data_IF_916554914374
#
_entry.id   IF_916554914374
#
_cell.length_a   1.000
_cell.length_b   1.000
_cell.length_c   1.000
_cell.angle_alpha   90.00
_cell.angle_beta   90.00
_cell.angle_gamma   90.00
#
_symmetry.space_group_name_H-M   'P 1'
#
loop_
_entity.id
_entity.type
_entity.pdbx_description
1 polymer ?
#
# COMPACT_ATOMS: atom_id res chain seq x y z
N UNK A 1 -13.34 -35.62 47.05
CA UNK A 1 -13.93 -33.37 46.30
C UNK A 1 -12.51 -32.91 45.65
N UNK A 2 -11.37 -33.29 45.91
CA UNK A 2 -10.28 -32.90 44.91
C UNK A 2 -10.23 -33.48 43.71
N UNK A 3 -10.44 -34.45 42.79
CA UNK A 3 -10.43 -34.62 41.93
C UNK A 3 -11.21 -34.24 40.58
N UNK A 4 -12.69 -33.96 41.15
CA UNK A 4 -13.73 -32.86 40.58
C UNK A 4 -12.95 -31.21 40.07
N UNK A 5 -11.61 -30.96 41.28
CA UNK A 5 -11.92 -29.59 41.06
C UNK A 5 -10.48 -29.44 40.20
N UNK A 6 -9.50 -30.29 39.98
CA UNK A 6 -8.34 -30.36 39.14
C UNK A 6 -9.11 -30.39 37.97
N UNK A 7 -10.13 -31.14 37.48
CA UNK A 7 -10.92 -31.10 36.01
C UNK A 7 -11.91 -29.69 35.41
N UNK A 8 -11.90 -28.84 36.68
CA UNK A 8 -12.40 -27.88 36.51
C UNK A 8 -11.64 -26.79 36.23
N UNK A 9 -10.19 -26.79 36.81
CA UNK A 9 -9.05 -25.98 36.52
C UNK A 9 -8.22 -25.70 35.38
N UNK A 10 -8.43 -27.36 35.04
CA UNK A 10 -7.34 -27.79 33.47
C UNK A 10 -8.35 -26.99 32.51
N UNK A 11 -9.87 -27.03 32.74
CA UNK A 11 -10.84 -26.68 31.68
C UNK A 11 -10.78 -25.08 31.78
N UNK A 12 -10.32 -24.02 32.90
CA UNK A 12 -10.54 -22.71 32.81
C UNK A 12 -8.85 -22.35 32.48
N UNK A 13 -7.73 -23.25 32.48
CA UNK A 13 -6.62 -23.06 32.15
C UNK A 13 -6.57 -23.47 30.19
N UNK A 14 -7.18 -23.89 29.67
CA UNK A 14 -7.34 -23.95 29.02
C UNK A 14 -8.66 -23.02 27.99
N UNK A 15 -9.24 -22.57 28.29
CA UNK A 15 -10.09 -21.35 28.46
C UNK A 15 -9.41 -20.41 28.00
N UNK A 16 -8.42 -19.63 29.11
CA UNK A 16 -7.91 -18.83 28.94
C UNK A 16 -6.80 -18.86 28.31
N UNK A 17 -6.16 -19.79 28.24
CA UNK A 17 -4.78 -20.00 26.58
C UNK A 17 -5.67 -19.85 25.46
N UNK A 18 -6.50 -20.18 25.18
CA UNK A 18 -7.88 -20.06 23.73
C UNK A 18 -7.97 -18.65 23.96
N UNK A 19 -8.17 -18.27 24.94
CA UNK A 19 -8.45 -16.76 24.81
C UNK A 19 -7.31 -15.60 24.60
N UNK A 20 -6.07 -16.22 25.32
CA UNK A 20 -4.90 -15.37 24.91
C UNK A 20 -4.54 -15.29 23.45
N UNK A 21 -4.39 -17.03 22.96
CA UNK A 21 -4.01 -17.04 21.59
C UNK A 21 -4.72 -16.55 20.26
N UNK A 22 -6.29 -15.81 21.02
CA UNK A 22 -7.03 -15.09 19.62
C UNK A 22 -6.64 -13.92 19.75
N UNK A 23 -5.88 -13.54 20.75
CA UNK A 23 -5.75 -11.84 20.85
C UNK A 23 -4.01 -11.60 19.46
N UNK A 24 -3.78 -12.30 19.24
CA UNK A 24 -2.25 -12.04 18.64
C UNK A 24 -2.78 -11.97 16.83
N UNK A 25 -3.75 -11.72 16.81
CA UNK A 25 -4.55 -11.72 14.72
C UNK A 25 -4.60 -10.50 14.62
N UNK A 26 -4.70 -9.15 15.57
CA UNK A 26 -4.46 -7.63 14.95
C UNK A 26 -3.48 -6.79 14.67
N UNK A 27 -2.64 -7.80 14.15
CA UNK A 27 -1.23 -6.60 13.38
C UNK A 27 -1.88 -6.52 11.71
N UNK A 28 -2.60 -5.50 11.84
CA UNK A 28 -2.95 -5.22 10.53
C UNK A 28 -1.47 -4.73 9.80
N UNK A 29 -1.11 -5.40 8.77
CA UNK A 29 -0.28 -4.98 8.15
C UNK A 29 -0.22 -3.58 7.18
N UNK A 30 0.66 -2.42 7.60
CA UNK A 30 0.33 -1.31 6.73
C UNK A 30 0.33 -1.97 5.31
N UNK A 31 -0.55 -1.09 4.90
CA UNK A 31 -0.38 -1.60 3.24
C UNK A 31 -0.24 -0.39 2.68
N UNK A 32 1.41 -0.08 2.20
CA UNK A 32 1.00 1.34 1.27
C UNK A 32 0.52 1.35 0.41
N UNK A 33 -0.97 2.34 0.15
CA UNK A 33 -2.25 2.14 -0.42
C UNK A 33 -1.15 2.84 -1.79
N UNK A 34 -0.98 2.57 -2.70
CA UNK A 34 -1.00 3.12 -3.93
C UNK A 34 -1.50 3.87 -4.72
N UNK A 35 -1.97 5.14 -5.05
CA UNK A 35 -3.10 5.40 -5.59
C UNK A 35 -2.78 5.68 -7.36
N UNK A 36 -3.55 4.77 -8.37
CA UNK A 36 -2.85 4.23 -9.56
C UNK A 36 -4.16 5.35 -10.58
N UNK A 37 -3.17 5.34 -11.95
CA UNK A 37 -4.37 5.53 -13.18
C UNK A 37 -3.93 5.79 -14.28
N UNK A 38 -4.63 5.79 -15.31
CA UNK A 38 -3.93 5.26 -16.65
C UNK A 38 -4.10 6.64 -17.28
N UNK A 39 -3.25 6.88 -17.94
CA UNK A 39 -3.04 8.20 -18.47
C UNK A 39 -2.30 8.09 -20.68
N UNK A 40 -2.89 8.98 -21.37
CA UNK A 40 -2.46 9.31 -23.06
C UNK A 40 -1.14 9.38 -23.28
N UNK A 41 -0.64 10.16 -21.96
CA UNK A 41 0.89 10.54 -22.17
C UNK A 41 1.56 10.63 -21.06
N UNK A 42 3.06 10.75 -20.97
CA UNK A 42 3.66 10.64 -19.90
C UNK A 42 3.57 12.19 -18.95
N UNK A 43 3.29 13.46 -19.88
CA UNK A 43 3.26 14.62 -19.36
C UNK A 43 1.91 14.87 -18.46
N UNK A 44 0.74 13.88 -18.88
CA UNK A 44 -0.57 13.50 -18.46
C UNK A 44 -0.37 13.28 -17.03
N UNK A 45 0.31 12.03 -17.36
CA UNK A 45 0.48 10.62 -15.88
C UNK A 45 1.00 12.40 -14.69
N UNK A 46 2.56 12.77 -14.99
CA UNK A 46 2.85 13.76 -14.25
C UNK A 46 2.49 15.18 -13.83
N UNK A 47 1.68 15.52 -14.75
CA UNK A 47 0.61 16.40 -14.69
C UNK A 47 -0.38 16.21 -13.63
N UNK A 48 -0.88 15.19 -13.75
CA UNK A 48 -2.27 14.46 -12.88
C UNK A 48 -1.49 14.42 -10.90
N UNK A 49 -0.25 13.78 -11.25
CA UNK A 49 0.44 13.15 -9.95
C UNK A 49 0.57 14.81 -9.35
N UNK A 50 1.07 15.52 -10.01
CA UNK A 50 1.13 17.15 -9.34
C UNK A 50 0.38 17.52 -8.80
N UNK A 51 -0.90 17.84 -9.31
CA UNK A 51 -2.30 19.03 -9.24
C UNK A 51 -2.84 18.33 -8.28
N UNK A 52 -2.39 16.49 -8.22
CA UNK A 52 -3.42 15.64 -7.30
C UNK A 52 -2.93 16.42 -5.58
N UNK A 53 -1.38 16.29 -5.83
CA UNK A 53 -0.39 16.39 -4.40
C UNK A 53 -0.03 18.08 -4.13
N UNK A 54 -0.93 18.77 -4.96
CA UNK A 54 -0.37 20.44 -4.99
C UNK A 54 0.79 20.81 -5.05
N UNK A 55 1.82 20.17 -5.60
CA UNK A 55 3.28 19.90 -4.83
C UNK A 55 4.37 19.84 -6.37
N UNK A 56 5.38 20.04 -6.72
CA UNK A 56 6.46 19.90 -7.08
C UNK A 56 7.09 18.57 -7.16
N UNK A 57 7.43 17.64 -8.73
CA UNK A 57 7.62 16.85 -8.57
C UNK A 57 9.77 16.66 -8.87
N UNK A 58 10.30 15.81 -8.03
CA UNK A 58 11.69 16.19 -7.90
C UNK A 58 12.05 14.75 -8.55
N UNK A 59 12.49 14.70 -9.55
CA UNK A 59 12.40 13.60 -10.68
C UNK A 59 14.22 13.25 -10.58
N UNK A 60 13.67 11.46 -10.47
CA UNK A 60 15.05 10.50 -10.22
C UNK A 60 15.87 9.99 -11.59
N UNK A 61 14.62 9.33 -12.18
CA UNK A 61 14.58 8.92 -13.42
C UNK A 61 13.67 9.63 -14.23
N UNK A 62 14.32 9.59 -15.71
CA UNK A 62 13.50 10.23 -16.91
C UNK A 62 14.08 9.55 -17.93
N UNK A 63 13.39 8.84 -18.67
CA UNK A 63 13.46 7.70 -19.38
C UNK A 63 12.00 7.78 -20.34
N UNK A 64 12.33 7.09 -21.39
CA UNK A 64 11.04 7.56 -22.47
C UNK A 64 10.12 6.29 -22.17
N UNK A 65 9.86 5.10 -21.18
CA UNK A 65 9.33 4.20 -20.76
C UNK A 65 9.15 4.55 -19.30
N UNK A 66 9.71 5.36 -18.62
CA UNK A 66 9.34 5.13 -17.65
C UNK A 66 10.07 6.87 -16.45
N UNK A 67 9.11 7.10 -15.83
CA UNK A 67 9.67 8.64 -15.04
C UNK A 67 9.42 8.59 -13.36
N UNK A 68 10.19 8.71 -12.65
CA UNK A 68 10.04 8.27 -11.28
C UNK A 68 10.61 9.74 -10.69
N UNK A 69 10.49 9.87 -9.27
CA UNK A 69 10.97 10.71 -8.23
C UNK A 69 10.22 10.70 -6.99
N UNK A 70 10.18 12.01 -6.20
CA UNK A 70 9.63 11.99 -5.16
C UNK A 70 8.49 13.28 -5.60
N UNK A 71 7.67 13.24 -4.57
CA UNK A 71 6.83 14.02 -4.47
C UNK A 71 7.66 15.34 -3.39
N UNK A 72 7.42 16.82 -3.81
CA UNK A 72 8.44 17.56 -2.93
C UNK A 72 8.19 17.77 -1.14
N UNK A 73 6.61 18.03 -0.91
CA UNK A 73 5.79 17.94 -0.06
C UNK A 73 5.61 17.37 0.49
N UNK A 74 5.24 15.57 0.57
CA UNK A 74 4.88 14.55 0.93
C UNK A 74 6.56 13.63 1.35
N UNK A 75 7.16 14.13 0.81
CA UNK A 75 8.90 13.03 0.38
C UNK A 75 8.29 11.94 -0.26
N UNK A 76 7.22 11.25 -0.15
CA UNK A 76 6.87 10.24 -0.72
C UNK A 76 7.48 9.69 -2.19
N UNK A 77 6.88 8.82 -2.84
CA UNK A 77 7.53 8.61 -4.59
C UNK A 77 6.27 8.54 -5.18
N UNK A 78 6.70 8.49 -6.20
CA UNK A 78 6.07 8.58 -7.43
C UNK A 78 6.58 8.00 -8.46
N UNK A 79 5.60 7.36 -9.48
CA UNK A 79 6.21 6.15 -10.84
C UNK A 79 5.17 6.39 -11.48
N UNK A 80 5.55 6.96 -13.08
CA UNK A 80 4.92 6.88 -13.79
C UNK A 80 5.43 5.86 -15.31
N UNK A 81 4.82 4.90 -15.41
CA UNK A 81 5.76 3.85 -16.91
C UNK A 81 4.61 3.67 -17.59
N UNK A 82 4.97 3.26 -18.74
CA UNK A 82 4.83 3.30 -19.91
C UNK A 82 4.01 2.07 -20.08
N UNK A 83 3.41 1.71 -20.47
CA UNK A 83 2.42 -0.20 -20.66
C UNK A 83 1.81 -0.02 -22.22
N UNK A 84 2.08 -1.35 -22.52
CA UNK A 84 1.76 -1.52 -23.51
C UNK A 84 0.87 -2.97 -23.99
N UNK A 85 -0.65 -2.72 -24.20
CA UNK A 85 -1.35 -3.83 -24.15
C UNK A 85 -1.95 -4.10 -25.40
N UNK A 86 -2.29 -5.54 -26.06
CA UNK A 86 -3.12 -5.67 -27.14
C UNK A 86 -4.19 -5.29 -27.76
N UNK A 87 -5.13 -4.26 -26.77
CA UNK A 87 -6.40 -4.19 -27.04
C UNK A 87 -6.49 -3.05 -26.82
N UNK A 88 -5.74 -2.34 -25.61
CA UNK A 88 -5.87 -0.88 -25.56
C UNK A 88 -4.46 0.27 -26.13
N UNK A 89 -3.30 -0.53 -26.78
CA UNK A 89 -2.24 -0.11 -27.65
C UNK A 89 -1.98 0.40 -26.53
N UNK A 90 -0.51 1.70 -26.70
CA UNK A 90 0.60 2.45 -25.58
C UNK A 90 -0.13 3.10 -24.79
N UNK A 91 -0.26 3.34 -23.32
CA UNK A 91 -0.63 4.10 -22.20
C UNK A 91 0.17 4.43 -21.43
N UNK A 92 -0.13 4.87 -20.42
CA UNK A 92 0.91 5.44 -19.06
C UNK A 92 0.15 5.10 -16.88
N UNK A 93 0.72 4.00 -16.82
CA UNK A 93 0.11 3.82 -15.55
C UNK A 93 1.04 5.00 -14.81
N UNK A 94 0.08 5.57 -14.43
CA UNK A 94 0.67 6.46 -12.83
C UNK A 94 0.38 6.05 -11.53
N UNK A 95 1.47 5.90 -10.53
CA UNK A 95 1.88 5.59 -9.20
C UNK A 95 2.00 6.33 -8.30
N UNK A 96 1.35 6.59 -7.08
CA UNK A 96 2.01 7.41 -6.40
C UNK A 96 1.68 6.77 -4.51
N UNK A 97 2.81 6.85 -3.45
CA UNK A 97 2.03 6.91 -2.27
C UNK A 97 0.88 8.03 -1.54
N UNK A 98 0.30 7.88 -1.43
CA UNK A 98 -0.43 9.35 -0.36
C UNK A 98 -0.09 9.31 0.73
N UNK A 99 0.73 8.38 1.67
CA UNK A 99 1.17 8.46 3.06
C UNK A 99 0.05 8.96 4.10
N UNK A 100 -0.74 8.07 3.94
CA UNK A 100 -2.20 7.75 4.83
C UNK A 100 -1.58 7.30 6.84
#
# INVERSE_FOLDING_TARGET
MAKTFRIIMDRIFIVMVAALIGLAALAGTAHADWRRGEFATMQACLAAIKAYNKSELQIFTDKPSQVSGRIVRTRESFLCTRKETGTKGTFFEGAFDDGE
#
